data_IF_864081860499
#
_entry.id   IF_864081860499
#
_cell.length_a   1.000
_cell.length_b   1.000
_cell.length_c   1.000
_cell.angle_alpha   90.00
_cell.angle_beta   90.00
_cell.angle_gamma   90.00
#
_symmetry.space_group_name_H-M   'P 1'
#
loop_
_entity.id
_entity.type
_entity.pdbx_description
1 polymer ?
#
# COMPACT_ATOMS: atom_id res chain seq x y z
N UNK A 1 11.82 -7.35 41.03
CA UNK A 1 10.55 -7.34 40.11
C UNK A 1 8.67 -8.04 40.83
N UNK A 2 8.41 -7.26 41.50
CA UNK A 2 6.77 -7.27 42.34
C UNK A 2 5.84 -8.33 40.89
N UNK A 3 5.76 -9.45 41.69
CA UNK A 3 4.76 -10.52 40.47
C UNK A 3 3.42 -9.93 41.33
N UNK A 4 2.96 -9.32 40.21
CA UNK A 4 1.82 -8.71 40.54
C UNK A 4 0.71 -9.49 40.47
N UNK A 5 -0.39 -10.01 41.11
CA UNK A 5 -1.59 -10.65 40.84
C UNK A 5 -2.72 -10.07 40.50
N UNK A 6 -2.84 -9.97 38.88
CA UNK A 6 -4.00 -9.32 38.57
C UNK A 6 -5.32 -10.43 39.69
N UNK A 7 -6.43 -9.07 39.87
CA UNK A 7 -7.46 -10.06 40.45
C UNK A 7 -8.55 -10.52 39.25
N UNK A 8 -9.53 -11.91 39.53
CA UNK A 8 -9.91 -12.48 38.59
C UNK A 8 -10.79 -11.23 38.00
N UNK A 9 -11.65 -10.69 37.87
CA UNK A 9 -11.84 -9.45 37.62
C UNK A 9 -11.43 -8.80 36.19
N UNK A 10 -9.99 -8.30 36.29
CA UNK A 10 -9.38 -7.81 35.78
C UNK A 10 -9.06 -8.47 34.71
N UNK A 11 -8.63 -9.98 34.95
CA UNK A 11 -8.42 -11.30 34.29
C UNK A 11 -9.95 -11.30 32.87
N UNK A 12 -10.82 -11.02 33.79
CA UNK A 12 -12.22 -11.52 33.00
C UNK A 12 -12.53 -10.60 31.79
N UNK A 13 -12.21 -9.39 32.39
CA UNK A 13 -12.38 -8.34 31.25
C UNK A 13 -11.37 -8.43 30.47
N UNK A 14 -10.27 -8.28 30.65
CA UNK A 14 -9.22 -8.66 29.52
C UNK A 14 -9.41 -10.21 28.52
N UNK A 15 -10.32 -10.86 28.93
CA UNK A 15 -10.63 -11.68 28.10
C UNK A 15 -11.79 -11.54 27.62
N UNK A 16 -12.96 -10.98 27.83
CA UNK A 16 -13.57 -10.45 26.98
C UNK A 16 -12.86 -9.76 26.36
N UNK A 17 -12.68 -8.46 26.47
CA UNK A 17 -12.28 -7.55 25.26
C UNK A 17 -11.30 -8.53 24.19
N UNK A 18 -10.19 -9.33 24.50
CA UNK A 18 -9.53 -10.58 23.78
C UNK A 18 -10.75 -11.27 23.00
N UNK A 19 -11.64 -11.45 23.68
CA UNK A 19 -12.56 -12.39 23.13
C UNK A 19 -12.88 -11.63 21.77
N UNK A 20 -13.83 -10.59 22.16
CA UNK A 20 -14.68 -9.62 21.14
C UNK A 20 -13.73 -9.15 20.07
N UNK A 21 -12.47 -9.07 20.01
CA UNK A 21 -11.74 -8.57 19.17
C UNK A 21 -11.39 -9.90 18.36
N UNK A 22 -11.25 -11.27 18.64
CA UNK A 22 -10.68 -12.08 17.85
C UNK A 22 -12.30 -12.69 17.75
N UNK A 23 -13.21 -12.41 17.62
CA UNK A 23 -14.62 -12.94 17.07
C UNK A 23 -14.97 -11.98 15.69
N UNK A 24 -14.70 -10.56 16.08
CA UNK A 24 -15.07 -9.47 15.07
C UNK A 24 -13.33 -10.17 14.17
N UNK A 25 -12.46 -10.37 14.33
CA UNK A 25 -11.20 -10.68 13.28
C UNK A 25 -11.95 -12.36 12.12
N UNK A 26 -12.30 -13.23 13.32
CA UNK A 26 -12.81 -13.96 12.26
C UNK A 26 -14.20 -14.02 11.62
N UNK A 27 -14.94 -12.81 11.91
CA UNK A 27 -16.51 -12.85 11.40
C UNK A 27 -15.58 -11.69 9.92
N UNK A 28 -15.12 -11.15 9.80
CA UNK A 28 -14.09 -10.20 8.77
C UNK A 28 -13.74 -11.17 8.02
N UNK A 29 -12.53 -12.17 8.46
CA UNK A 29 -12.21 -12.60 7.89
C UNK A 29 -13.12 -13.88 6.84
N UNK A 30 -13.84 -13.93 7.54
CA UNK A 30 -15.10 -14.85 6.67
C UNK A 30 -16.02 -14.07 5.88
N UNK A 31 -16.57 -12.76 6.11
CA UNK A 31 -17.05 -11.66 5.25
C UNK A 31 -16.03 -11.33 4.03
N UNK A 32 -14.44 -11.81 4.29
CA UNK A 32 -13.87 -11.48 3.06
C UNK A 32 -13.67 -12.65 2.08
N UNK A 33 -13.69 -13.32 2.59
CA UNK A 33 -13.81 -14.62 2.04
C UNK A 33 -15.59 -14.88 1.37
N UNK A 34 -16.64 -14.10 1.82
CA UNK A 34 -17.74 -14.55 1.18
C UNK A 34 -18.03 -13.67 0.18
N UNK A 35 -17.38 -12.13 0.37
CA UNK A 35 -17.37 -11.29 -0.91
C UNK A 35 -16.22 -11.50 -2.25
N UNK A 36 -15.89 -11.99 -1.87
CA UNK A 36 -15.10 -12.38 -3.47
C UNK A 36 -16.07 -13.25 -4.40
N UNK A 37 -17.48 -13.75 -4.06
CA UNK A 37 -18.13 -14.82 -4.64
C UNK A 37 -19.64 -14.36 -4.85
N UNK A 38 -19.91 -13.05 -4.58
CA UNK A 38 -21.57 -12.39 -4.52
C UNK A 38 -21.60 -11.01 -4.70
N UNK A 39 -22.73 -10.21 -4.89
CA UNK A 39 -23.12 -8.97 -4.99
C UNK A 39 -23.49 -7.94 -4.07
N UNK A 40 -22.99 -6.89 -4.20
CA UNK A 40 -22.98 -5.71 -3.47
C UNK A 40 -24.51 -5.74 -1.79
N UNK A 41 -24.88 -6.67 -1.79
CA UNK A 41 -25.95 -6.29 -1.00
C UNK A 41 -25.39 -7.03 0.77
N UNK A 42 -24.03 -7.75 0.64
CA UNK A 42 -23.79 -8.86 1.70
C UNK A 42 -23.48 -7.53 2.58
N UNK A 43 -22.55 -6.75 1.75
CA UNK A 43 -21.27 -5.47 2.70
C UNK A 43 -22.45 -4.31 3.17
N UNK A 44 -23.38 -4.07 2.99
CA UNK A 44 -24.57 -3.50 3.60
C UNK A 44 -24.75 -3.97 5.15
N UNK A 45 -25.21 -5.49 4.87
CA UNK A 45 -25.85 -5.89 5.84
C UNK A 45 -25.06 -6.34 7.22
N UNK A 46 -23.37 -6.72 6.63
CA UNK A 46 -22.08 -6.90 7.57
C UNK A 46 -21.80 -5.37 8.58
N UNK A 47 -21.89 -4.13 7.51
CA UNK A 47 -21.30 -2.82 8.20
C UNK A 47 -23.11 -2.63 8.93
N UNK A 48 -24.04 -2.79 8.81
CA UNK A 48 -24.92 -2.65 10.22
C UNK A 48 -24.76 -3.39 11.31
N UNK A 49 -24.53 -4.89 11.43
CA UNK A 49 -23.94 -5.91 12.32
C UNK A 49 -23.57 -5.47 12.86
N UNK A 50 -21.47 -5.06 12.44
CA UNK A 50 -20.70 -4.92 13.08
C UNK A 50 -21.19 -3.29 14.17
N UNK A 51 -21.73 -2.44 13.58
CA UNK A 51 -22.12 -1.07 14.34
C UNK A 51 -22.65 -1.24 15.46
N UNK A 52 -23.98 -2.49 15.40
CA UNK A 52 -24.86 -2.82 16.69
C UNK A 52 -23.66 -3.35 17.44
N UNK A 53 -23.20 -4.24 17.07
CA UNK A 53 -22.01 -4.77 18.09
C UNK A 53 -21.50 -3.95 18.68
N UNK A 54 -20.71 -3.09 17.93
CA UNK A 54 -19.81 -1.67 18.63
C UNK A 54 -20.38 -1.15 19.68
N UNK A 55 -21.98 -0.68 19.15
CA UNK A 55 -22.83 0.55 20.12
C UNK A 55 -23.25 -0.51 21.33
N UNK A 56 -23.12 -1.57 21.28
CA UNK A 56 -23.77 -2.49 22.66
C UNK A 56 -22.23 -2.54 23.95
N UNK A 57 -20.85 -2.43 23.05
CA UNK A 57 -20.22 -2.44 24.09
C UNK A 57 -19.57 -1.05 24.25
N UNK A 58 -19.73 -0.21 23.48
CA UNK A 58 -19.77 1.31 23.82
C UNK A 58 -20.44 1.65 25.20
N UNK A 59 -21.82 1.04 24.87
CA UNK A 59 -22.18 1.17 26.54
C UNK A 59 -22.15 0.51 27.68
N UNK A 60 -21.90 -0.49 27.64
CA UNK A 60 -21.15 -1.17 28.99
C UNK A 60 -20.16 -0.71 29.21
N UNK A 61 -19.35 0.09 28.20
CA UNK A 61 -17.56 0.95 28.18
C UNK A 61 -18.42 2.65 29.19
N UNK A 62 -19.11 2.96 28.77
CA UNK A 62 -20.09 3.92 29.92
C UNK A 62 -20.07 3.87 30.90
N UNK A 63 -20.47 2.40 31.58
CA UNK A 63 -21.29 2.16 32.72
C UNK A 63 -20.03 1.70 33.49
N UNK A 64 -18.56 1.65 32.85
CA UNK A 64 -17.56 1.27 33.17
C UNK A 64 -16.57 2.52 33.81
N UNK A 65 -17.09 3.28 32.63
CA UNK A 65 -16.39 5.15 32.90
C UNK A 65 -17.15 5.94 34.12
N UNK A 66 -17.86 5.77 34.58
CA UNK A 66 -18.88 5.74 35.61
C UNK A 66 -18.35 5.46 36.93
N UNK A 67 -18.03 3.99 37.11
CA UNK A 67 -17.33 3.49 38.48
C UNK A 67 -15.87 3.96 38.35
N UNK A 68 -15.09 4.64 37.52
CA UNK A 68 -13.72 4.68 37.73
C UNK A 68 -13.29 5.97 38.32
N UNK A 69 -14.20 6.65 38.62
CA UNK A 69 -13.60 8.05 39.17
C UNK A 69 -12.95 8.32 40.70
N UNK A 70 -12.88 6.94 41.20
CA UNK A 70 -12.35 6.34 42.41
C UNK A 70 -10.38 6.83 42.13
N UNK A 71 -9.92 7.51 43.27
CA UNK A 71 -8.12 7.64 42.42
C UNK A 71 -7.34 6.69 42.78
N UNK A 72 -8.19 5.55 43.54
CA UNK A 72 -7.38 4.39 43.47
C UNK A 72 -7.40 3.46 42.13
N UNK A 73 -8.10 3.65 41.05
CA UNK A 73 -8.41 3.22 39.83
C UNK A 73 -7.89 3.85 38.98
N UNK A 74 -6.54 4.52 39.14
CA UNK A 74 -5.63 5.04 38.06
C UNK A 74 -4.98 4.35 37.18
N UNK A 75 -4.88 3.06 37.77
CA UNK A 75 -4.03 2.06 36.95
C UNK A 75 -5.45 1.21 35.57
N UNK A 76 -6.26 1.25 36.35
CA UNK A 76 -7.47 0.95 35.28
C UNK A 76 -7.70 1.86 34.58
N UNK A 77 -8.15 3.22 34.45
CA UNK A 77 -8.00 4.20 33.65
C UNK A 77 -6.76 3.90 32.79
N UNK A 78 -5.61 4.46 32.97
CA UNK A 78 -4.35 4.17 32.10
C UNK A 78 -4.07 2.62 31.61
N UNK A 79 -5.16 1.65 31.84
CA UNK A 79 -5.16 0.06 30.77
C UNK A 79 -6.43 0.15 29.96
N UNK A 80 -7.49 1.30 30.27
CA UNK A 80 -8.16 1.77 29.30
C UNK A 80 -8.43 2.76 28.37
N UNK A 81 -7.23 3.74 28.59
CA UNK A 81 -6.56 4.22 27.82
C UNK A 81 -6.05 3.27 26.78
N UNK A 82 -4.85 2.53 26.76
CA UNK A 82 -4.11 1.92 26.05
C UNK A 82 -5.05 0.78 25.10
N UNK A 83 -6.31 0.25 25.81
CA UNK A 83 -7.23 -0.50 25.07
C UNK A 83 -7.67 0.17 24.22
N UNK A 84 -8.13 1.51 24.12
CA UNK A 84 -8.76 2.72 23.42
C UNK A 84 -8.09 2.81 22.24
N UNK A 85 -6.65 2.95 22.63
CA UNK A 85 -5.58 3.62 21.72
C UNK A 85 -5.28 2.25 20.27
N UNK A 86 -5.47 1.30 21.50
CA UNK A 86 -4.98 0.05 20.07
C UNK A 86 -6.45 -0.12 19.38
N UNK A 87 -7.72 -0.04 19.87
CA UNK A 87 -8.80 -0.06 19.25
C UNK A 87 -9.21 0.96 18.39
N UNK A 88 -8.24 2.19 18.31
CA UNK A 88 -8.56 3.06 17.55
C UNK A 88 -7.16 2.68 16.24
N UNK A 89 -6.22 2.27 16.42
CA UNK A 89 -4.90 2.00 15.54
C UNK A 89 -5.53 0.98 14.47
N UNK A 90 -6.89 -0.42 15.52
CA UNK A 90 -7.20 -0.81 14.68
C UNK A 90 -7.80 -1.00 13.45
N UNK A 91 -8.64 -0.11 13.84
CA UNK A 91 -9.48 0.48 13.33
C UNK A 91 -9.13 1.32 12.21
N UNK A 92 -7.93 2.22 12.16
CA UNK A 92 -7.22 2.87 11.15
C UNK A 92 -6.58 1.48 10.65
N UNK A 93 -6.09 0.55 10.91
CA UNK A 93 -6.30 -0.46 9.69
C UNK A 93 -7.13 -1.17 9.10
N UNK A 94 -8.12 -1.54 9.32
CA UNK A 94 -9.00 -1.78 8.70
C UNK A 94 -9.58 -1.33 7.63
N UNK A 95 -9.58 0.32 7.89
CA UNK A 95 -10.17 1.56 6.87
C UNK A 95 -8.77 1.22 5.63
N UNK A 96 -7.65 1.18 5.89
CA UNK A 96 -5.97 1.12 5.16
C UNK A 96 -6.50 0.02 3.89
N UNK A 97 -7.16 -1.37 4.86
CA UNK A 97 -7.21 -2.26 4.29
C UNK A 97 -8.75 -2.13 3.04
N UNK A 98 -9.30 -1.23 3.47
CA UNK A 98 -10.37 -1.16 2.73
C UNK A 98 -10.28 -0.01 1.47
N UNK A 99 -9.09 0.56 2.15
CA UNK A 99 -9.10 1.59 0.86
C UNK A 99 -8.23 1.06 -0.56
N UNK A 100 -6.91 -0.13 0.04
CA UNK A 100 -6.59 -0.93 -0.63
C UNK A 100 -6.93 -1.79 -1.77
N UNK A 101 -8.19 -2.14 -0.82
CA UNK A 101 -8.97 -3.54 -1.45
C UNK A 101 -9.94 -2.42 -3.32
N UNK A 102 -10.14 -1.17 -2.17
CA UNK A 102 -10.96 -0.22 -3.67
C UNK A 102 -10.12 0.26 -4.65
N UNK A 103 -8.54 0.85 -4.15
CA UNK A 103 -7.88 1.44 -5.29
C UNK A 103 -7.60 0.11 -6.34
N UNK A 104 -7.14 -1.14 -6.03
CA UNK A 104 -6.73 -2.10 -6.66
C UNK A 104 -7.77 -2.36 -7.49
N UNK A 105 -9.15 -2.77 -6.85
CA UNK A 105 -10.23 -3.07 -7.62
C UNK A 105 -10.24 -2.34 -8.73
N UNK A 106 -10.47 -0.78 -8.54
CA UNK A 106 -10.92 0.18 -9.70
C UNK A 106 -9.92 -0.03 -10.28
N UNK A 107 -8.60 -0.12 -10.48
CA UNK A 107 -7.48 -0.04 -11.40
C UNK A 107 -8.08 -1.62 -12.20
N UNK A 108 -8.53 -2.56 -11.60
CA UNK A 108 -9.19 -3.84 -12.84
C UNK A 108 -10.19 -3.02 -13.76
N UNK A 109 -11.30 -2.30 -13.20
CA UNK A 109 -11.99 -1.94 -13.91
C UNK A 109 -11.49 -0.83 -14.83
N UNK A 110 -10.96 0.07 -14.49
CA UNK A 110 -10.47 1.02 -15.47
C UNK A 110 -9.34 0.55 -15.98
N UNK A 111 -8.71 -0.74 -16.15
CA UNK A 111 -7.95 -1.26 -17.51
C UNK A 111 -8.67 -1.09 -18.52
N UNK A 112 -10.39 -1.30 -18.56
CA UNK A 112 -10.73 -1.18 -19.64
C UNK A 112 -10.93 0.39 -20.34
N UNK A 113 -10.85 1.27 -19.68
CA UNK A 113 -11.00 2.76 -20.12
C UNK A 113 -9.39 3.77 -20.25
N UNK A 114 -9.05 3.58 -21.14
CA UNK A 114 -7.78 4.12 -21.63
C UNK A 114 -6.93 5.09 -20.85
N UNK A 115 -7.63 5.96 -20.56
CA UNK A 115 -6.73 7.31 -20.40
C UNK A 115 -6.49 7.89 -18.44
N UNK A 116 -7.09 6.88 -17.94
CA UNK A 116 -6.60 7.00 -16.74
C UNK A 116 -6.07 6.14 -15.55
N UNK A 117 -4.76 5.35 -16.15
CA UNK A 117 -4.39 3.75 -15.48
C UNK A 117 -3.67 4.36 -15.20
N UNK A 118 -2.43 5.31 -15.52
CA UNK A 118 -1.03 5.64 -14.38
C UNK A 118 -1.68 6.36 -13.24
N UNK A 119 -2.56 6.84 -13.25
CA UNK A 119 -3.11 7.74 -11.60
C UNK A 119 -3.57 6.76 -10.85
N UNK A 120 -5.03 5.70 -11.64
CA UNK A 120 -5.00 4.60 -10.92
C UNK A 120 -3.77 3.79 -9.93
N UNK A 121 -3.13 3.36 -10.96
CA UNK A 121 -1.85 2.50 -10.39
C UNK A 121 -0.83 3.72 -9.02
N UNK A 122 -0.90 4.45 -9.49
CA UNK A 122 -0.13 5.82 -8.30
C UNK A 122 -1.34 5.25 -6.90
N UNK A 123 -2.34 5.78 -6.82
CA UNK A 123 -3.38 5.58 -5.96
C UNK A 123 -3.53 4.40 -5.26
N UNK A 124 -3.12 3.05 -6.19
CA UNK A 124 -3.29 1.78 -5.54
C UNK A 124 -1.79 1.55 -5.05
N UNK A 125 -0.42 2.35 -5.40
CA UNK A 125 1.01 1.39 -4.90
C UNK A 125 0.57 2.93 -3.00
N UNK A 126 0.04 3.94 -3.37
CA UNK A 126 -0.27 5.12 -2.07
C UNK A 126 -1.34 3.61 -1.27
N UNK A 127 -1.82 3.29 -1.63
CA UNK A 127 -2.70 2.93 -0.49
C UNK A 127 -2.12 1.63 0.03
N UNK A 128 -1.96 0.72 -0.95
CA UNK A 128 -0.88 -0.69 -0.02
C UNK A 128 0.33 -0.06 0.69
N UNK A 129 1.08 0.80 0.43
CA UNK A 129 2.25 1.33 1.35
C UNK A 129 2.00 1.82 2.73
N UNK A 130 0.50 2.60 2.66
CA UNK A 130 0.12 3.15 3.67
C UNK A 130 -0.70 1.72 4.65
N UNK A 131 -1.31 0.62 4.38
CA UNK A 131 -1.77 -0.31 4.89
C UNK A 131 -0.68 -1.42 5.44
N UNK A 132 0.26 -1.49 4.95
CA UNK A 132 1.89 -2.29 4.84
C UNK A 132 2.23 -1.15 6.48
N UNK A 133 2.41 -0.09 5.93
CA UNK A 133 2.86 0.81 7.03
C UNK A 133 2.04 0.56 8.55
N UNK A 134 0.73 1.20 8.27
CA UNK A 134 -0.19 0.76 9.47
C UNK A 134 0.12 -0.44 10.43
N UNK A 135 0.48 -1.47 9.54
CA UNK A 135 0.15 -2.47 10.12
C UNK A 135 1.52 -2.92 10.96
N UNK A 136 2.46 -2.06 11.21
CA UNK A 136 4.25 -1.89 11.40
C UNK A 136 4.74 -3.09 10.99
N UNK A 137 4.48 -3.29 9.47
CA UNK A 137 5.63 -4.47 8.52
C UNK A 137 4.89 -5.39 8.65
N UNK A 138 3.98 -5.73 9.78
CA UNK A 138 3.33 -7.38 9.90
C UNK A 138 3.18 -8.00 8.83
N UNK A 139 4.01 -9.43 8.49
CA UNK A 139 3.89 -10.45 7.69
C UNK A 139 2.82 -10.89 7.29
N UNK A 140 1.72 -10.78 7.84
CA UNK A 140 0.73 -10.97 7.19
C UNK A 140 0.15 -10.41 6.76
N UNK A 141 0.05 -9.23 6.77
CA UNK A 141 -0.81 -7.85 6.27
C UNK A 141 -0.24 -7.76 5.61
N UNK A 142 1.45 -8.04 4.82
CA UNK A 142 2.24 -7.83 4.01
C UNK A 142 1.53 -8.70 2.66
N UNK A 143 1.21 -10.64 3.49
CA UNK A 143 1.04 -11.17 2.62
C UNK A 143 -0.90 -10.99 2.54
N UNK A 144 -1.77 -10.32 3.16
CA UNK A 144 -2.23 -9.69 2.62
C UNK A 144 -2.50 -8.77 1.12
N UNK A 145 -1.61 -7.57 1.36
CA UNK A 145 -1.39 -7.14 0.45
C UNK A 145 -1.07 -7.74 -0.93
N UNK A 146 0.28 -8.63 -1.08
CA UNK A 146 0.48 -9.37 -2.18
C UNK A 146 -1.26 -10.37 -2.81
N UNK A 147 -1.73 -10.81 -1.74
CA UNK A 147 -3.12 -11.29 -2.26
C UNK A 147 -3.80 -10.53 -3.09
N UNK A 148 -4.18 -9.11 -2.40
CA UNK A 148 -5.04 -8.13 -3.06
C UNK A 148 -4.47 -7.37 -4.68
N UNK A 149 -3.09 -7.18 -4.44
CA UNK A 149 -2.40 -6.84 -5.82
C UNK A 149 -2.74 -7.98 -6.69
N UNK A 150 -2.34 -9.56 -6.67
CA UNK A 150 -2.40 -10.19 -7.62
C UNK A 150 -3.94 -10.69 -8.20
N UNK A 151 -5.31 -10.13 -7.33
CA UNK A 151 -6.46 -10.15 -7.54
C UNK A 151 -6.80 -8.81 -8.33
N UNK A 152 -5.82 -7.40 -8.72
CA UNK A 152 -6.16 -6.93 -9.03
C UNK A 152 -6.46 -6.02 -10.10
N UNK A 153 -5.54 -7.36 -10.81
CA UNK A 153 -5.29 -7.39 -12.40
C UNK A 153 -3.80 -6.41 -12.55
N UNK A 154 -3.53 -5.96 -12.26
CA UNK A 154 -2.36 -5.22 -12.32
C UNK A 154 -1.58 -5.93 -12.51
N UNK A 155 -0.35 -5.90 -13.51
CA UNK A 155 0.63 -6.74 -13.73
C UNK A 155 1.89 -6.68 -12.72
N UNK A 156 2.42 -7.73 -12.72
CA UNK A 156 3.35 -7.84 -11.81
C UNK A 156 5.29 -6.95 -12.38
N UNK A 157 4.89 -7.00 -13.59
CA UNK A 157 5.97 -5.61 -14.12
C UNK A 157 5.69 -4.63 -14.22
N UNK A 158 4.28 -4.11 -13.34
CA UNK A 158 4.19 -2.82 -13.11
C UNK A 158 4.45 -2.34 -11.17
N UNK A 159 3.97 -3.37 -10.61
CA UNK A 159 4.05 -3.20 -9.47
C UNK A 159 4.68 -4.62 -8.68
N UNK A 160 5.62 -4.73 -7.45
CA UNK A 160 5.54 -5.53 -6.59
C UNK A 160 5.16 -4.97 -5.13
N UNK A 161 5.20 -6.12 -4.24
CA UNK A 161 5.35 -5.92 -2.68
C UNK A 161 6.41 -7.47 -2.85
N UNK A 162 7.30 -6.77 -2.09
CA UNK A 162 8.92 -7.49 -1.46
C UNK A 162 8.43 -8.40 -0.45
N UNK A 163 9.26 -9.10 0.03
CA UNK A 163 9.10 -10.11 1.20
C UNK A 163 9.07 -9.04 2.86
N UNK A 164 9.64 -7.62 2.38
CA UNK A 164 10.00 -7.26 4.05
C UNK A 164 8.97 -5.70 3.73
N UNK A 165 7.59 -5.73 2.82
CA UNK A 165 6.89 -5.15 3.28
C UNK A 165 7.24 -3.84 1.85
N UNK A 166 8.08 -4.08 1.11
CA UNK A 166 8.96 -2.78 0.20
C UNK A 166 7.76 -2.85 -0.68
N UNK A 167 6.78 -2.00 -1.09
CA UNK A 167 6.24 -1.98 -2.27
C UNK A 167 6.64 -1.15 -3.58
N UNK A 168 7.35 -1.54 -4.38
CA UNK A 168 7.94 -1.62 -5.68
C UNK A 168 7.35 -0.91 -6.60
N UNK A 169 7.37 0.34 -7.42
CA UNK A 169 6.44 0.54 -8.77
C UNK A 169 7.83 0.33 -10.01
N UNK A 170 6.99 0.30 -11.06
CA UNK A 170 8.03 0.56 -12.24
C UNK A 170 9.21 2.19 -12.27
N UNK A 171 9.63 2.26 -12.72
CA UNK A 171 10.19 3.35 -12.95
C UNK A 171 10.79 3.66 -14.46
N UNK A 172 10.59 4.68 -15.36
CA UNK A 172 11.40 5.20 -16.57
C UNK A 172 12.60 5.49 -16.04
N UNK A 173 14.26 5.55 -16.78
CA UNK A 173 15.30 6.39 -16.57
C UNK A 173 15.50 6.77 -18.07
N UNK A 174 16.38 7.33 -18.22
CA UNK A 174 16.77 8.15 -19.13
C UNK A 174 18.37 7.72 -19.28
N UNK A 175 19.16 7.20 -19.25
CA UNK A 175 20.54 6.91 -19.30
C UNK A 175 21.51 7.56 -21.07
N UNK A 176 22.58 8.05 -20.77
CA UNK A 176 23.55 7.98 -21.74
C UNK A 176 24.26 7.11 -22.04
N UNK A 177 24.96 7.40 -22.83
CA UNK A 177 26.33 6.52 -23.55
C UNK A 177 27.01 7.53 -23.60
N UNK A 178 28.65 7.19 -23.90
CA UNK A 178 30.05 8.09 -24.04
C UNK A 178 29.62 8.31 -25.04
N UNK A 179 28.78 8.07 -26.21
CA UNK A 179 28.29 8.92 -27.71
C UNK A 179 27.30 9.91 -27.39
N UNK A 180 26.95 10.14 -26.57
CA UNK A 180 25.80 11.40 -26.23
C UNK A 180 24.73 10.55 -26.62
N UNK A 181 24.59 9.74 -27.37
CA UNK A 181 22.90 8.56 -27.59
C UNK A 181 22.23 8.51 -26.45
N UNK A 182 20.62 8.95 -25.74
CA UNK A 182 20.41 8.36 -24.61
C UNK A 182 19.35 7.30 -24.97
N UNK A 183 19.32 6.61 -24.08
CA UNK A 183 18.32 5.50 -23.95
C UNK A 183 17.18 5.74 -22.75
N UNK A 184 16.05 5.70 -23.43
CA UNK A 184 14.44 5.74 -22.68
C UNK A 184 14.47 4.19 -22.15
N UNK A 185 13.91 3.46 -21.04
CA UNK A 185 13.96 2.53 -20.56
C UNK A 185 13.01 2.27 -19.55
N UNK A 186 12.37 0.72 -19.01
CA UNK A 186 11.57 0.75 -17.84
C UNK A 186 12.30 -0.27 -16.86
N UNK A 187 11.91 0.40 -15.99
CA UNK A 187 12.71 -1.20 -14.70
C UNK A 187 11.87 -1.08 -13.53
N UNK A 188 11.93 -2.52 -12.74
CA UNK A 188 11.37 -2.29 -10.88
C UNK A 188 12.73 -2.07 -10.49
N UNK A 189 13.76 -2.04 -11.21
CA UNK A 189 14.97 -2.14 -10.39
C UNK A 189 15.67 -1.79 -11.53
N UNK A 190 15.65 -0.14 -11.58
CA UNK A 190 16.82 0.29 -12.25
C UNK A 190 17.89 -0.27 -12.20
N UNK A 191 18.82 0.19 -11.05
CA UNK A 191 20.13 0.02 -10.81
C UNK A 191 20.73 -1.83 -11.69
N UNK A 192 19.85 -2.52 -10.93
CA UNK A 192 20.32 -3.74 -11.86
C UNK A 192 20.46 -3.52 -13.09
N UNK A 193 19.50 -3.09 -14.16
CA UNK A 193 18.89 -2.89 -15.28
C UNK A 193 20.24 -2.20 -16.30
N UNK A 194 20.47 -0.84 -15.47
CA UNK A 194 22.11 0.27 -15.78
C UNK A 194 23.17 -0.91 -15.74
N UNK A 195 23.56 -1.70 -14.72
CA UNK A 195 24.31 -2.63 -14.61
C UNK A 195 24.40 -3.37 -16.08
N UNK A 196 23.10 -4.07 -16.13
CA UNK A 196 23.10 -5.07 -17.63
C UNK A 196 23.43 -4.39 -18.45
N UNK A 197 23.17 -2.81 -18.88
CA UNK A 197 23.11 -2.43 -20.09
C UNK A 197 24.82 -2.16 -20.34
N UNK A 198 25.42 -1.03 -19.00
CA UNK A 198 26.43 -1.15 -19.20
C UNK A 198 27.83 -1.90 -19.76
N UNK A 199 27.21 -3.57 -18.74
CA UNK A 199 27.82 -4.43 -19.44
C UNK A 199 28.20 -4.93 -20.84
N UNK A 200 26.96 -4.26 -21.56
CA UNK A 200 27.05 -4.55 -23.29
C UNK A 200 27.73 -3.59 -24.17
N UNK A 201 27.29 -2.49 -23.44
CA UNK A 201 27.63 -0.75 -24.23
C UNK A 201 28.55 0.09 -23.62
N UNK A 202 29.13 -0.57 -22.74
CA UNK A 202 30.02 0.41 -21.90
C UNK A 202 29.75 1.54 -21.38
N UNK A 203 30.55 2.34 -20.60
CA UNK A 203 30.09 3.60 -19.53
C UNK A 203 28.74 4.41 -19.98
N UNK A 204 27.78 4.31 -18.75
CA UNK A 204 26.62 5.26 -18.60
C UNK A 204 26.54 6.02 -17.90
N UNK A 205 25.61 7.06 -17.95
CA UNK A 205 25.04 8.38 -17.27
C UNK A 205 23.84 8.21 -17.40
N UNK A 206 23.06 8.02 -15.96
CA UNK A 206 21.92 8.29 -15.61
C UNK A 206 21.33 9.31 -15.76
N UNK A 207 20.81 9.75 -16.65
CA UNK A 207 20.13 11.49 -16.62
C UNK A 207 19.16 11.54 -15.60
N UNK A 208 18.36 10.89 -15.71
CA UNK A 208 17.11 10.93 -14.48
C UNK A 208 16.30 9.38 -14.09
N UNK A 209 15.62 9.43 -13.67
CA UNK A 209 14.50 8.81 -13.02
C UNK A 209 13.12 9.27 -12.73
N UNK A 210 12.07 8.62 -13.31
CA UNK A 210 10.84 9.21 -13.35
C UNK A 210 10.02 8.16 -12.38
N UNK A 211 8.56 8.37 -11.84
CA UNK A 211 8.04 7.49 -12.01
C UNK A 211 6.65 7.21 -12.93
N UNK A 212 6.90 5.47 -13.29
CA UNK A 212 5.54 5.78 -14.26
C UNK A 212 5.33 4.36 -15.45
N UNK A 213 4.85 3.97 -16.16
CA UNK A 213 4.87 2.66 -16.58
C UNK A 213 5.02 2.24 -18.08
N UNK A 214 4.90 0.85 -18.04
CA UNK A 214 5.20 0.78 -19.81
C UNK A 214 4.63 1.34 -20.46
N UNK A 215 3.37 1.89 -20.35
CA UNK A 215 2.85 2.64 -21.18
C UNK A 215 3.26 4.37 -21.42
N UNK A 216 3.87 4.46 -20.19
CA UNK A 216 4.56 5.91 -20.76
C UNK A 216 6.02 5.73 -21.10
N UNK A 217 6.57 4.54 -20.73
CA UNK A 217 8.13 4.41 -21.77
C UNK A 217 7.45 4.09 -23.12
N UNK A 218 6.35 3.80 -23.64
CA UNK A 218 5.78 3.72 -24.92
C UNK A 218 5.34 5.23 -25.61
N UNK A 219 4.48 5.99 -25.11
CA UNK A 219 4.27 7.19 -25.01
C UNK A 219 5.37 7.89 -25.21
N UNK A 220 6.42 8.20 -24.38
CA UNK A 220 7.91 8.77 -24.72
C UNK A 220 8.22 8.21 -25.97
N UNK A 221 8.82 6.73 -26.55
CA UNK A 221 9.22 6.35 -27.53
C UNK A 221 8.59 7.19 -28.99
N UNK A 222 7.26 7.10 -28.48
CA UNK A 222 6.38 7.68 -29.68
C UNK A 222 6.79 9.35 -29.63
N UNK A 223 6.53 9.70 -28.79
CA UNK A 223 7.25 11.49 -28.53
C UNK A 223 8.66 11.98 -29.09
N UNK A 224 9.72 11.03 -28.86
CA UNK A 224 10.58 10.98 -29.62
C UNK A 224 11.37 10.41 -30.60
N UNK A 225 10.22 9.82 -31.48
CA UNK A 225 10.11 9.00 -32.59
C UNK A 225 11.25 9.82 -33.82
N UNK A 226 10.88 11.46 -34.06
CA UNK A 226 12.18 11.71 -34.97
C UNK A 226 13.72 11.70 -34.38
N UNK A 227 13.73 11.43 -32.70
CA UNK A 227 15.14 11.22 -32.48
C UNK A 227 15.77 10.13 -32.07
N UNK A 228 15.05 8.86 -32.98
CA UNK A 228 15.34 7.53 -32.87
C UNK A 228 16.40 7.21 -33.80
N UNK A 229 17.85 6.41 -33.08
CA UNK A 229 18.68 6.60 -34.11
C UNK A 229 18.18 5.08 -33.99
N UNK A 230 18.61 3.91 -33.15
CA UNK A 230 18.42 2.26 -33.32
C UNK A 230 18.12 1.81 -31.98
N UNK A 231 17.56 0.58 -32.18
CA UNK A 231 16.50 0.51 -30.96
C UNK A 231 15.91 0.70 -30.18
N UNK A 232 16.20 1.41 -28.78
CA UNK A 232 15.73 1.98 -27.76
C UNK A 232 16.86 3.60 -27.73
N UNK A 233 17.40 3.50 -28.59
CA UNK A 233 18.48 4.94 -28.38
C UNK A 233 18.18 6.19 -29.01
N UNK A 234 18.00 7.30 -28.91
CA UNK A 234 17.85 8.23 -29.36
C UNK A 234 18.58 9.53 -29.40
N UNK A 235 18.62 10.71 -30.24
CA UNK A 235 18.82 12.12 -29.85
C UNK A 235 18.72 12.66 -29.23
N UNK A 236 19.84 13.24 -28.31
CA UNK A 236 20.38 14.00 -26.87
C UNK A 236 19.49 15.38 -27.01
N UNK A 237 18.81 16.13 -28.36
CA UNK A 237 18.06 17.54 -28.05
C UNK A 237 17.20 17.67 -27.74
N UNK A 238 16.14 17.14 -28.01
CA UNK A 238 14.58 17.41 -27.15
C UNK A 238 14.53 16.33 -26.00
N UNK A 239 15.21 15.67 -25.79
CA UNK A 239 15.18 14.03 -24.81
C UNK A 239 15.65 15.16 -23.52
N UNK A 240 17.14 16.00 -23.48
CA UNK A 240 17.66 16.67 -22.62
C UNK A 240 16.95 18.08 -22.09
N UNK A 241 15.95 18.67 -22.78
CA UNK A 241 15.21 19.73 -22.91
C UNK A 241 13.99 19.38 -21.79
N UNK A 242 13.21 17.85 -22.62
CA UNK A 242 12.34 17.19 -21.28
C UNK A 242 12.60 16.79 -20.48
N UNK A 243 13.91 16.36 -19.81
CA UNK A 243 14.03 15.81 -19.01
C UNK A 243 14.82 17.32 -17.83
N UNK A 244 15.13 18.36 -18.06
CA UNK A 244 15.58 19.60 -17.63
C UNK A 244 14.22 20.28 -17.21
N UNK A 245 12.94 20.11 -17.94
CA UNK A 245 11.81 20.34 -17.69
C UNK A 245 10.98 19.64 -16.45
N UNK A 246 11.15 18.43 -16.85
CA UNK A 246 10.82 17.51 -15.45
C UNK A 246 11.00 18.00 -13.90
N UNK A 247 12.43 19.07 -14.18
CA UNK A 247 13.18 19.55 -12.94
C UNK A 247 13.78 18.13 -12.17
N UNK A 248 14.08 17.16 -12.52
CA UNK A 248 14.88 16.11 -12.05
C UNK A 248 16.19 16.68 -11.88
N UNK A 249 16.81 16.94 -10.56
CA UNK A 249 17.93 17.26 -10.04
C UNK A 249 18.78 15.92 -10.48
N UNK A 250 19.89 16.13 -10.93
CA UNK A 250 20.88 15.36 -11.76
C UNK A 250 20.97 13.87 -9.94
N UNK A 251 20.94 12.73 -10.30
CA UNK A 251 21.26 11.66 -9.03
C UNK A 251 22.61 11.60 -9.11
N UNK A 252 22.95 12.40 -8.26
CA UNK A 252 24.74 12.49 -8.16
C UNK A 252 24.96 11.62 -7.24
#
# INVERSE_FOLDING_TARGET
MNNVKLDHWEIFLLGKIKISLFTYSLLFAQALKDSASTHESSVYTFRSLFLLGCLSHLAEIRKVKMQLANPENNRLVELLKVSETANQSFNYLIDCIYDSLEKCTLTKHFNIIEEDKDYSLLKAKQSLERMILASGDDPRVIKIAQIILSNSGISSREIKILDNGKVITRKIYFVQRSDGAIKIGSSLDVQKRLSDIAALVGDLKLLGVIDGTIRIEKSLHKKFINDHIHNEWFSQENINRFINDLGIKNAN
#
